data_IF_500991016013
#
_entry.id   IF_500991016013
#
_cell.length_a   1.000
_cell.length_b   1.000
_cell.length_c   1.000
_cell.angle_alpha   90.00
_cell.angle_beta   90.00
_cell.angle_gamma   90.00
#
_symmetry.space_group_name_H-M   'P 1'
#
loop_
_entity.id
_entity.type
_entity.pdbx_description
1 polymer ?
#
# COMPACT_ATOMS: atom_id res chain seq x y z
N UNK A 1 -5.88 -50.38 30.13
CA UNK A 1 -5.45 -49.94 28.91
C UNK A 1 -5.46 -48.59 28.82
N UNK A 2 -4.39 -47.68 28.99
CA UNK A 2 -4.57 -46.30 29.08
C UNK A 2 -4.45 -45.42 27.73
N UNK A 3 -5.02 -45.11 27.32
CA UNK A 3 -5.66 -44.17 26.33
C UNK A 3 -4.96 -42.96 26.54
N UNK A 4 -3.43 -42.85 25.38
CA UNK A 4 -2.77 -41.78 25.29
C UNK A 4 -3.72 -40.40 24.63
N UNK A 5 -4.21 -39.82 25.14
CA UNK A 5 -4.92 -38.65 23.78
C UNK A 5 -3.30 -37.58 23.74
N UNK A 6 -2.77 -37.93 22.41
CA UNK A 6 -1.51 -37.07 21.66
C UNK A 6 -2.83 -35.72 21.67
N UNK A 7 -2.70 -34.30 22.19
CA UNK A 7 -3.10 -32.97 21.95
C UNK A 7 -1.96 -33.03 21.20
N UNK A 8 -2.33 -32.80 19.90
CA UNK A 8 -1.22 -32.33 18.67
C UNK A 8 -1.56 -30.58 18.85
N UNK A 9 -0.93 -29.85 19.47
CA UNK A 9 -0.51 -28.53 19.48
C UNK A 9 -0.27 -27.82 18.08
N UNK A 10 -1.54 -27.51 17.36
CA UNK A 10 -1.28 -26.86 15.94
C UNK A 10 -0.67 -25.60 16.25
N UNK A 11 0.26 -25.37 16.89
CA UNK A 11 0.66 -23.88 16.68
C UNK A 11 1.00 -23.52 15.45
N UNK A 12 -0.81 -22.75 15.04
CA UNK A 12 -0.62 -21.70 13.65
C UNK A 12 0.11 -20.85 14.16
N UNK A 13 1.48 -20.83 13.92
CA UNK A 13 2.49 -20.14 13.88
C UNK A 13 1.74 -18.58 12.79
N UNK A 14 1.51 -17.64 13.92
CA UNK A 14 1.23 -16.37 12.87
C UNK A 14 2.38 -15.85 12.60
N UNK A 15 2.85 -16.04 11.10
CA UNK A 15 4.06 -15.52 10.85
C UNK A 15 3.64 -14.27 10.26
N UNK A 16 4.23 -13.29 11.07
CA UNK A 16 4.36 -11.41 11.26
C UNK A 16 5.20 -11.74 9.55
N UNK A 17 4.26 -11.65 8.39
CA UNK A 17 4.66 -11.63 7.01
C UNK A 17 4.92 -9.86 7.49
N UNK A 18 6.28 -9.67 7.54
CA UNK A 18 6.29 -8.69 7.22
C UNK A 18 5.91 -7.77 6.09
N UNK A 19 4.97 -6.91 6.19
CA UNK A 19 4.54 -6.24 4.87
C UNK A 19 5.71 -5.10 4.77
N UNK A 20 5.09 -4.68 2.99
CA UNK A 20 6.12 -3.93 2.50
C UNK A 20 5.21 -2.78 1.66
N UNK A 21 5.45 -1.61 2.54
CA UNK A 21 4.75 -0.03 1.27
C UNK A 21 5.13 0.44 0.17
N UNK A 22 4.99 0.53 -1.12
CA UNK A 22 5.09 1.24 -1.62
C UNK A 22 4.40 2.37 -1.78
N UNK A 23 5.07 3.60 -1.18
CA UNK A 23 4.11 4.76 -1.25
C UNK A 23 4.52 5.97 -2.26
N UNK A 24 4.04 5.52 -3.22
CA UNK A 24 4.02 7.07 -4.41
C UNK A 24 3.42 8.87 -4.24
N UNK A 25 3.94 9.55 -3.88
CA UNK A 25 3.54 10.48 -3.86
C UNK A 25 3.90 11.70 -5.22
N UNK A 26 2.69 12.13 -5.45
CA UNK A 26 2.31 12.39 -6.90
C UNK A 26 1.64 14.16 -6.65
N UNK A 27 2.30 15.02 -7.47
CA UNK A 27 1.71 16.03 -7.41
C UNK A 27 0.47 16.51 -8.92
N UNK A 28 -0.67 16.78 -9.13
CA UNK A 28 -1.94 16.32 -10.03
C UNK A 28 -2.32 18.17 -9.65
N UNK A 29 -2.38 18.40 -11.02
CA UNK A 29 -2.84 19.97 -11.14
C UNK A 29 -4.48 20.13 -11.06
N UNK A 30 -4.82 21.08 -10.28
CA UNK A 30 -6.17 20.99 -10.67
C UNK A 30 -7.23 21.18 -11.06
N UNK A 31 -6.73 21.39 -12.65
CA UNK A 31 -7.61 20.63 -14.13
C UNK A 31 -7.90 19.11 -13.87
N UNK A 32 -6.64 18.36 -13.28
CA UNK A 32 -6.74 16.76 -13.64
C UNK A 32 -7.04 16.14 -13.03
N UNK A 33 -7.17 17.09 -11.78
CA UNK A 33 -7.84 16.22 -10.46
C UNK A 33 -9.11 14.92 -10.65
N UNK A 34 -9.90 15.21 -11.01
CA UNK A 34 -11.14 14.59 -11.39
C UNK A 34 -10.84 13.70 -12.59
N UNK A 35 -9.99 13.71 -13.26
CA UNK A 35 -10.08 12.47 -14.52
C UNK A 35 -8.98 11.52 -13.84
N UNK A 36 -7.56 11.70 -13.49
CA UNK A 36 -6.98 11.35 -12.36
C UNK A 36 -7.86 10.28 -11.49
N UNK A 37 -8.46 11.01 -10.67
CA UNK A 37 -9.31 10.09 -9.82
C UNK A 37 -10.34 9.25 -10.48
N UNK A 38 -11.46 9.63 -11.38
CA UNK A 38 -12.23 8.90 -12.60
C UNK A 38 -11.06 7.44 -13.14
N UNK A 39 -9.76 7.86 -13.84
CA UNK A 39 -9.21 6.63 -14.35
C UNK A 39 -8.39 5.77 -13.59
N UNK A 40 -8.23 6.27 -12.26
CA UNK A 40 -7.69 5.64 -11.23
C UNK A 40 -8.52 4.57 -10.22
N UNK A 41 -9.87 4.97 -10.06
CA UNK A 41 -10.89 4.63 -9.87
C UNK A 41 -11.90 3.12 -10.87
N UNK A 42 -12.19 3.97 -11.69
CA UNK A 42 -12.81 3.16 -12.68
C UNK A 42 -11.81 2.11 -13.37
N UNK A 43 -10.40 2.35 -13.82
CA UNK A 43 -9.55 1.36 -14.16
C UNK A 43 -8.52 0.80 -13.61
N UNK A 44 -7.99 1.64 -12.68
CA UNK A 44 -6.33 0.89 -12.01
C UNK A 44 -6.98 0.44 -11.33
N UNK A 45 -7.95 0.66 -9.63
CA UNK A 45 -8.42 -0.14 -8.92
C UNK A 45 -8.97 -1.64 -9.30
N UNK A 46 -8.95 -1.90 -10.50
CA UNK A 46 -9.70 -3.27 -11.00
C UNK A 46 -8.27 -4.12 -11.27
N UNK A 47 -7.36 -3.76 -11.95
CA UNK A 47 -5.86 -4.19 -12.05
C UNK A 47 -5.41 -4.43 -10.95
N UNK A 48 -5.50 -3.45 -10.09
CA UNK A 48 -5.30 -3.63 -8.54
C UNK A 48 -5.83 -4.74 -7.90
N UNK A 49 -7.29 -5.28 -7.91
CA UNK A 49 -8.35 -6.06 -7.65
C UNK A 49 -7.69 -7.48 -8.01
N UNK A 50 -7.71 -7.31 -9.50
CA UNK A 50 -6.89 -8.42 -9.97
C UNK A 50 -5.75 -9.04 -9.04
N UNK A 51 -4.94 -8.08 -9.07
CA UNK A 51 -3.60 -8.66 -8.49
C UNK A 51 -3.80 -8.72 -7.18
N UNK A 52 -4.23 -8.27 -6.67
CA UNK A 52 -4.71 -8.90 -4.98
C UNK A 52 -5.48 -9.97 -4.81
N UNK A 53 -6.28 -10.36 -5.76
CA UNK A 53 -7.33 -11.46 -5.87
C UNK A 53 -6.23 -12.57 -6.41
N UNK A 54 -5.19 -13.10 -7.18
CA UNK A 54 -3.90 -13.51 -7.57
C UNK A 54 -2.83 -13.59 -6.49
N UNK A 55 -2.79 -13.49 -5.53
CA UNK A 55 -1.91 -12.93 -4.36
C UNK A 55 -0.61 -12.04 -4.47
N UNK A 56 -0.85 -11.41 -5.66
CA UNK A 56 0.86 -10.31 -6.33
C UNK A 56 0.69 -9.42 -5.36
N UNK A 57 -0.03 -8.94 -4.51
CA UNK A 57 -0.33 -7.20 -3.55
C UNK A 57 -1.22 -8.02 -2.67
N UNK A 58 -0.98 -7.16 -1.31
CA UNK A 58 -2.30 -7.17 -0.04
C UNK A 58 -3.11 -6.39 -0.60
N UNK A 59 -2.87 -5.30 -1.20
CA UNK A 59 -3.60 -3.70 -0.65
C UNK A 59 -3.38 -2.54 -1.74
N UNK A 60 -4.32 -2.16 -2.29
CA UNK A 60 -3.81 -0.90 -3.04
C UNK A 60 -4.62 0.55 -2.22
N UNK A 61 -4.35 1.73 -2.49
CA UNK A 61 -4.99 2.66 -2.17
C UNK A 61 -4.81 4.13 -3.45
N UNK A 62 -5.70 4.78 -3.75
CA UNK A 62 -5.26 6.76 -4.22
C UNK A 62 -5.67 7.44 -2.82
N UNK A 63 -5.16 8.08 -2.10
CA UNK A 63 -4.91 9.10 -1.16
C UNK A 63 -5.29 10.47 -1.56
N UNK A 64 -6.29 11.26 -1.43
CA UNK A 64 -6.19 12.78 -1.58
C UNK A 64 -6.15 13.51 -0.22
N UNK A 65 -5.28 14.42 -0.73
CA UNK A 65 -3.99 14.86 0.66
C UNK A 65 -5.57 16.38 1.30
N UNK A 66 -6.19 16.02 2.06
CA UNK A 66 -7.48 17.53 2.47
C UNK A 66 -6.32 18.31 3.19
N UNK A 67 -4.67 18.35 3.43
CA UNK A 67 -4.45 19.53 4.74
C UNK A 67 -3.11 19.81 4.04
N UNK A 68 -2.67 20.28 4.90
CA UNK A 68 -0.81 20.33 4.67
C UNK A 68 -0.42 21.90 3.74
N UNK A 69 0.65 21.87 3.66
CA UNK A 69 1.27 23.09 2.60
C UNK A 69 0.91 22.90 1.08
N UNK A 70 0.81 23.89 0.54
CA UNK A 70 -0.21 23.97 -0.88
C UNK A 70 1.32 23.63 -1.71
N UNK A 71 2.78 23.59 -1.52
CA UNK A 71 3.91 23.04 -2.52
C UNK A 71 4.22 22.34 -2.35
N UNK A 72 3.56 20.65 -1.92
CA UNK A 72 3.74 19.28 -1.95
C UNK A 72 3.05 18.71 -2.81
N UNK A 73 3.20 17.33 -2.59
CA UNK A 73 2.22 16.31 -2.80
C UNK A 73 0.92 16.26 -2.84
N UNK A 74 -0.30 15.93 -3.51
CA UNK A 74 -1.54 16.18 -3.62
C UNK A 74 -2.21 14.96 -3.71
N UNK A 75 -1.61 14.00 -3.85
CA UNK A 75 -2.20 12.77 -4.10
C UNK A 75 -1.13 11.45 -3.39
N UNK A 76 -1.29 10.48 -2.94
CA UNK A 76 -0.38 9.44 -3.16
C UNK A 76 -1.20 8.10 -3.33
N UNK A 77 -0.18 7.16 -4.10
CA UNK A 77 -0.95 5.93 -4.46
C UNK A 77 -0.03 4.82 -3.40
N UNK A 78 -0.91 4.09 -2.65
CA UNK A 78 -0.21 3.74 -1.30
C UNK A 78 -0.26 1.59 -2.09
N UNK A 79 0.68 1.11 -2.50
CA UNK A 79 0.91 -0.50 -2.37
C UNK A 79 1.45 -1.07 -1.27
N UNK A 80 1.25 -2.28 -0.69
CA UNK A 80 1.01 -3.29 0.31
C UNK A 80 1.25 -4.57 -0.55
N UNK A 81 2.45 -5.15 -0.16
CA UNK A 81 3.30 -6.33 -0.31
C UNK A 81 3.32 -7.33 0.76
N UNK A 82 3.20 -8.70 0.34
CA UNK A 82 4.00 -9.30 1.34
C UNK A 82 5.58 -9.55 1.39
N UNK A 83 6.20 -9.17 0.03
CA UNK A 83 7.57 -9.54 -0.05
C UNK A 83 8.15 -8.17 -1.08
N UNK A 84 9.38 -7.93 -1.11
CA UNK A 84 10.29 -6.82 -1.83
C UNK A 84 10.16 -7.74 -3.33
N UNK A 85 10.00 -8.55 -3.29
CA UNK A 85 9.84 -9.51 -4.53
C UNK A 85 9.16 -9.24 -5.43
N UNK A 86 7.49 -9.33 -4.55
CA UNK A 86 6.57 -8.70 -4.96
C UNK A 86 6.49 -7.51 -5.52
N UNK A 87 7.29 -6.30 -4.37
CA UNK A 87 6.89 -5.37 -4.62
C UNK A 87 7.52 -4.23 -5.98
N UNK A 88 8.82 -5.30 -6.07
CA UNK A 88 9.87 -4.82 -7.42
C UNK A 88 8.95 -5.40 -8.53
N UNK A 89 7.86 -6.50 -8.52
CA UNK A 89 7.66 -7.29 -9.55
C UNK A 89 6.71 -6.34 -10.76
N UNK A 90 6.61 -5.32 -11.59
CA UNK A 90 5.95 -4.33 -11.90
C UNK A 90 5.30 -4.72 -13.34
N UNK A 91 5.54 -5.89 -13.54
CA UNK A 91 4.61 -6.62 -14.85
C UNK A 91 3.29 -7.15 -14.09
N UNK A 92 2.75 -6.84 -13.12
CA UNK A 92 1.50 -7.29 -12.60
C UNK A 92 0.86 -5.83 -13.10
N UNK A 93 1.16 -5.00 -13.06
CA UNK A 93 0.16 -3.72 -13.61
C UNK A 93 -0.37 -3.92 -15.53
N UNK A 94 -0.79 -4.77 -15.73
CA UNK A 94 -1.15 -4.95 -17.32
C UNK A 94 -2.67 -4.91 -17.32
N UNK A 95 -2.95 -3.50 -17.82
CA UNK A 95 -4.83 -3.44 -18.11
C UNK A 95 -5.25 -4.10 -18.99
N UNK A 96 -4.18 -4.09 -20.01
CA UNK A 96 -4.61 -5.16 -21.21
C UNK A 96 -4.81 -6.40 -21.02
N UNK A 97 -4.91 -7.68 -20.10
CA UNK A 97 -4.49 -8.34 -19.88
C UNK A 97 -5.84 -8.71 -19.01
N UNK A 98 -6.06 -7.22 -17.83
CA UNK A 98 -6.96 -7.64 -16.83
C UNK A 98 -8.36 -6.94 -17.75
N UNK A 99 -8.03 -6.00 -18.43
CA UNK A 99 -9.34 -5.39 -19.02
C UNK A 99 -9.69 -5.38 -19.97
N UNK A 100 -8.84 -5.82 -21.05
CA UNK A 100 -8.72 -5.75 -23.04
C UNK A 100 -8.47 -3.98 -23.20
N UNK A 101 -8.05 -3.53 -21.98
CA UNK A 101 -7.92 -1.75 -22.89
C UNK A 101 -6.27 -1.68 -22.49
N UNK A 102 -5.83 -0.98 -23.80
CA UNK A 102 -4.23 -0.45 -23.38
C UNK A 102 -3.87 0.61 -22.38
N UNK A 103 -2.94 0.16 -21.27
CA UNK A 103 -2.04 1.44 -20.80
C UNK A 103 -1.98 2.32 -21.28
N UNK A 104 -1.84 2.69 -22.65
CA UNK A 104 -1.83 4.24 -23.16
C UNK A 104 -3.11 4.95 -23.21
N UNK A 105 -4.22 4.47 -23.06
CA UNK A 105 -5.68 4.78 -23.32
C UNK A 105 -5.81 4.99 -21.88
N UNK A 106 -5.79 5.05 -20.95
CA UNK A 106 -6.15 5.08 -19.48
C UNK A 106 -5.04 5.71 -18.20
N UNK A 107 -4.10 6.16 -19.26
CA UNK A 107 -2.91 6.47 -18.72
C UNK A 107 -2.83 7.85 -18.05
N UNK A 108 -2.75 7.59 -16.97
CA UNK A 108 -2.75 9.40 -15.29
C UNK A 108 -1.13 9.49 -15.50
N UNK A 109 -0.26 8.93 -15.78
CA UNK A 109 1.34 8.93 -15.63
C UNK A 109 1.98 10.53 -16.14
N UNK A 110 0.96 11.26 -17.17
CA UNK A 110 1.31 12.43 -18.05
C UNK A 110 0.03 13.48 -17.32
N UNK A 111 -0.20 13.28 -16.16
CA UNK A 111 -1.68 13.80 -15.68
C UNK A 111 -1.32 14.72 -14.39
N UNK A 112 0.18 14.13 -13.63
CA UNK A 112 0.88 14.45 -12.74
C UNK A 112 2.46 14.21 -13.02
N UNK A 113 2.95 15.17 -11.93
CA UNK A 113 4.27 14.87 -11.47
C UNK A 113 4.45 14.04 -10.37
N UNK A 114 5.42 13.13 -10.64
CA UNK A 114 6.32 12.93 -9.72
C UNK A 114 7.16 13.26 -8.59
N UNK A 115 6.68 13.14 -7.04
CA UNK A 115 7.08 14.06 -6.17
C UNK A 115 8.79 13.07 -5.27
N UNK A 116 8.14 12.21 -4.95
CA UNK A 116 8.45 10.98 -4.23
C UNK A 116 8.36 9.79 -4.31
N UNK A 117 8.86 8.64 -3.92
CA UNK A 117 8.27 7.32 -3.84
C UNK A 117 9.68 6.52 -2.44
N UNK A 118 8.87 5.92 -1.44
CA UNK A 118 9.12 5.80 -0.21
C UNK A 118 8.84 4.49 -0.16
N UNK A 119 9.81 3.68 0.03
CA UNK A 119 9.75 1.92 0.81
C UNK A 119 9.60 1.90 2.01
N UNK A 120 8.64 1.00 2.64
CA UNK A 120 8.97 0.92 4.17
C UNK A 120 8.43 -0.78 4.55
N UNK A 121 9.07 -0.72 5.07
CA UNK A 121 8.85 -1.68 5.87
C UNK A 121 7.87 -2.04 7.43
N UNK A 122 6.65 -2.63 7.72
CA UNK A 122 6.08 -2.75 8.34
C UNK A 122 6.66 -2.91 9.63
N UNK A 123 7.50 -2.45 10.67
CA UNK A 123 7.84 -2.94 12.33
C UNK A 123 6.72 -3.46 13.33
N UNK A 124 5.37 -2.84 13.21
CA UNK A 124 4.49 -3.32 14.11
C UNK A 124 3.20 -2.70 13.43
N UNK A 125 1.81 -3.22 13.50
CA UNK A 125 0.83 -2.65 13.47
C UNK A 125 -0.24 -2.95 14.67
N UNK A 126 -1.20 -2.07 14.77
CA UNK A 126 -2.52 -2.67 15.18
C UNK A 126 -3.67 -2.54 14.21
N UNK A 127 -4.25 -3.85 13.82
CA UNK A 127 -5.32 -3.35 12.73
C UNK A 127 -6.54 -3.38 13.96
N UNK A 128 -7.46 -2.14 13.55
CA UNK A 128 -8.48 -1.48 14.15
C UNK A 128 -9.59 -1.69 12.98
N UNK A 129 -10.80 -0.74 13.24
CA UNK A 129 -11.60 -0.70 12.14
C UNK A 129 -11.58 0.29 11.04
N UNK A 130 -11.97 -0.12 9.68
CA UNK A 130 -11.88 0.88 8.71
C UNK A 130 -12.36 2.26 8.62
N UNK A 131 -11.35 3.12 8.66
CA UNK A 131 -11.32 4.78 8.27
C UNK A 131 -11.68 5.28 7.03
N UNK A 132 -12.13 6.18 6.83
CA UNK A 132 -12.45 7.33 4.90
C UNK A 132 -11.04 8.03 5.81
N UNK A 133 -10.21 7.78 6.96
CA UNK A 133 -9.08 9.05 6.67
C UNK A 133 -7.67 8.59 8.01
N UNK A 134 -6.85 8.26 7.13
CA UNK A 134 -5.75 7.88 7.59
C UNK A 134 -4.64 9.35 8.25
N UNK A 135 -4.09 9.56 9.23
CA UNK A 135 -3.01 10.22 9.68
C UNK A 135 -1.93 9.88 9.62
N UNK A 136 -0.48 10.43 9.08
CA UNK A 136 0.44 9.72 8.53
C UNK A 136 1.59 10.93 9.51
N UNK A 137 2.53 10.47 10.12
CA UNK A 137 3.46 11.25 10.91
C UNK A 137 4.76 10.57 10.71
N UNK A 138 5.83 11.08 10.06
CA UNK A 138 7.01 11.35 9.86
C UNK A 138 7.94 11.34 10.75
N UNK A 139 8.81 11.11 10.82
CA UNK A 139 9.81 10.92 12.04
C UNK A 139 11.53 10.14 11.39
N UNK A 140 12.58 10.92 11.97
CA UNK A 140 14.01 10.65 11.48
C UNK A 140 14.23 10.45 12.76
N UNK A 141 13.99 9.62 13.58
CA UNK A 141 14.99 9.22 14.91
C UNK A 141 16.36 9.20 14.62
N UNK A 142 17.43 9.01 15.59
CA UNK A 142 18.41 9.37 15.50
C UNK A 142 18.50 7.51 15.76
N UNK A 143 18.22 6.84 16.99
CA UNK A 143 18.60 5.72 17.20
C UNK A 143 16.86 4.88 16.61
N UNK A 144 16.99 4.31 15.58
CA UNK A 144 15.67 3.66 14.90
C UNK A 144 15.43 2.36 15.77
N UNK A 145 16.40 2.08 16.32
CA UNK A 145 16.07 0.65 17.45
C UNK A 145 15.05 0.81 18.32
N UNK A 146 15.64 1.53 18.73
CA UNK A 146 15.32 2.43 20.37
C UNK A 146 13.76 3.20 19.90
N UNK A 147 13.75 3.79 19.07
CA UNK A 147 12.52 4.35 18.41
C UNK A 147 11.46 3.64 18.40
N UNK A 148 12.01 2.64 17.42
CA UNK A 148 10.76 0.79 17.48
C UNK A 148 10.32 0.52 18.35
N UNK A 149 11.43 0.32 19.54
CA UNK A 149 11.17 -0.84 20.73
C UNK A 149 10.58 0.18 21.78
N UNK A 150 10.34 1.73 21.77
CA UNK A 150 9.90 2.52 22.73
C UNK A 150 8.47 2.62 22.14
N UNK A 151 8.15 2.45 20.97
CA UNK A 151 6.21 2.96 20.39
C UNK A 151 5.63 1.20 20.34
N UNK A 152 6.74 0.18 20.28
CA UNK A 152 6.26 -1.27 20.49
C UNK A 152 5.66 -1.19 22.09
N UNK A 153 6.37 -1.14 23.03
CA UNK A 153 6.22 -0.65 24.12
C UNK A 153 5.34 -0.03 24.82
N UNK A 154 5.02 1.22 24.02
CA UNK A 154 4.22 2.09 25.06
C UNK A 154 2.61 2.57 23.92
N UNK A 155 3.02 1.60 22.95
CA UNK A 155 1.52 2.05 22.29
C UNK A 155 0.92 0.47 22.28
#
# INVERSE_FOLDING_TARGET
>A
MKNFITILFLTIGFALNAQYYSISYIQVPVEDQAEVARLETQYWSKVAQANIDAGNQLAWGLFARVGGSSDTWTHAFVNVYESIDQMMNLTIWNPEEVLGISASEIATNTMYTGYAVHHWKIQDQIVGENSDFSVWNYGRPDNLGGFVGDNIENW
#
